data_IF_241203038528
#
_entry.id   IF_241203038528
#
_cell.length_a   1.000
_cell.length_b   1.000
_cell.length_c   1.000
_cell.angle_alpha   90.00
_cell.angle_beta   90.00
_cell.angle_gamma   90.00
#
_symmetry.space_group_name_H-M   'P 1'
#
loop_
_entity.id
_entity.type
_entity.pdbx_description
1 polymer ?
#
# COMPACT_ATOMS: atom_id res chain seq x y z
N UNK A 1 -6.11 -34.61 41.28
CA UNK A 1 -5.04 -33.68 40.43
C UNK A 1 -5.24 -33.74 39.61
N UNK A 2 -6.21 -32.46 38.57
CA UNK A 2 -6.48 -32.54 37.66
C UNK A 2 -4.80 -32.55 36.78
N UNK A 3 -4.19 -33.23 35.99
CA UNK A 3 -3.00 -33.02 35.07
C UNK A 3 -3.77 -32.08 33.96
N UNK A 4 -2.58 -31.09 33.77
CA UNK A 4 -2.88 -29.92 32.84
C UNK A 4 -2.25 -30.71 31.59
N UNK A 5 -3.20 -30.76 30.29
CA UNK A 5 -2.06 -31.19 28.87
C UNK A 5 -1.02 -30.42 28.90
N UNK A 6 0.04 -30.83 29.04
CA UNK A 6 1.67 -30.60 28.62
C UNK A 6 1.41 -30.59 27.10
N UNK A 7 1.23 -28.98 25.90
CA UNK A 7 1.09 -29.00 25.14
C UNK A 7 2.59 -29.40 24.35
N UNK A 8 2.50 -30.03 23.46
CA UNK A 8 3.87 -30.94 22.74
C UNK A 8 4.89 -29.72 22.59
N UNK A 9 6.35 -29.63 23.10
CA UNK A 9 7.25 -28.71 22.76
C UNK A 9 7.32 -28.84 21.21
N UNK A 10 7.67 -27.70 20.47
CA UNK A 10 8.44 -27.38 19.29
C UNK A 10 9.33 -28.09 18.60
N UNK A 11 9.01 -28.97 17.80
CA UNK A 11 10.57 -29.24 17.63
C UNK A 11 12.26 -28.79 16.70
N UNK A 12 11.37 -27.98 16.60
CA UNK A 12 11.95 -26.37 15.49
C UNK A 12 11.70 -25.16 16.24
N UNK A 13 12.37 -24.35 16.53
CA UNK A 13 12.20 -22.99 16.90
C UNK A 13 13.05 -21.93 15.78
N UNK A 14 12.43 -21.38 15.23
CA UNK A 14 12.99 -20.55 14.07
C UNK A 14 12.89 -18.86 14.19
N UNK A 15 13.90 -18.10 14.27
CA UNK A 15 13.78 -16.55 14.88
C UNK A 15 13.91 -16.19 13.38
N UNK A 16 13.11 -15.16 13.58
CA UNK A 16 13.19 -14.33 12.22
C UNK A 16 13.01 -12.72 12.84
N UNK A 17 13.92 -12.54 11.63
CA UNK A 17 14.46 -10.60 12.10
C UNK A 17 13.76 -9.81 11.86
N UNK A 18 13.74 -8.12 12.01
CA UNK A 18 13.10 -7.46 10.88
C UNK A 18 14.25 -7.10 9.71
N UNK A 19 15.39 -7.65 9.62
CA UNK A 19 16.56 -8.01 8.93
C UNK A 19 15.79 -8.18 6.90
N UNK A 20 15.44 -9.76 7.76
CA UNK A 20 14.90 -10.01 6.84
C UNK A 20 13.75 -9.63 5.54
N UNK A 21 12.71 -8.91 6.60
CA UNK A 21 11.81 -8.04 5.90
C UNK A 21 12.34 -6.72 5.49
N UNK A 22 13.21 -6.03 5.78
CA UNK A 22 13.77 -5.01 5.54
C UNK A 22 15.01 -4.97 4.11
N UNK A 23 15.48 -6.74 4.13
CA UNK A 23 16.05 -6.82 3.35
C UNK A 23 14.67 -7.12 1.63
N UNK A 24 13.88 -8.04 1.97
CA UNK A 24 12.88 -7.74 0.72
C UNK A 24 12.56 -5.88 0.61
N UNK A 25 11.88 -5.49 1.34
CA UNK A 25 11.44 -3.85 1.52
C UNK A 25 12.63 -3.48 0.35
N UNK A 26 14.11 -3.44 0.58
CA UNK A 26 15.42 -2.63 -0.17
C UNK A 26 14.82 -3.56 -1.64
N UNK A 27 14.81 -4.67 -1.60
CA UNK A 27 15.10 -5.53 -3.31
C UNK A 27 13.98 -5.15 -4.01
N UNK A 28 12.50 -5.01 -2.95
CA UNK A 28 11.50 -4.15 -3.67
C UNK A 28 11.15 -2.96 -4.62
N UNK A 29 11.90 -2.64 -4.09
CA UNK A 29 12.06 -1.04 -4.23
C UNK A 29 12.81 -0.57 -5.03
N UNK A 30 14.38 -1.32 -4.97
CA UNK A 30 14.97 -1.25 -5.76
C UNK A 30 14.75 -1.74 -7.38
N UNK A 31 14.38 -2.46 -7.19
CA UNK A 31 13.62 -3.04 -8.63
C UNK A 31 12.16 -2.04 -9.01
N UNK A 32 12.15 -1.25 -8.46
CA UNK A 32 10.91 -0.54 -9.08
C UNK A 32 9.43 -1.02 -9.04
N UNK A 33 9.76 -2.14 -8.25
CA UNK A 33 8.38 -2.71 -8.44
C UNK A 33 7.45 -2.41 -6.88
N UNK A 34 7.72 -1.36 -6.08
CA UNK A 34 6.73 -0.63 -5.65
C UNK A 34 6.09 0.72 -5.83
N UNK A 35 5.32 0.23 -7.64
CA UNK A 35 4.68 1.13 -8.17
C UNK A 35 3.44 0.42 -8.62
N UNK A 36 2.11 0.79 -8.79
CA UNK A 36 0.99 0.91 -9.30
C UNK A 36 0.18 2.13 -9.68
N UNK A 37 -0.41 1.74 -10.95
CA UNK A 37 -1.38 3.06 -11.65
C UNK A 37 -2.94 2.31 -11.45
N UNK A 38 -3.45 2.82 -11.22
CA UNK A 38 -5.19 2.96 -10.37
C UNK A 38 -5.72 3.79 -11.48
N UNK A 39 -6.55 3.09 -11.78
CA UNK A 39 -7.70 3.60 -13.24
C UNK A 39 -8.55 3.23 -12.28
N UNK A 40 -9.78 4.34 -13.34
CA UNK A 40 -10.80 4.70 -12.57
C UNK A 40 -11.75 3.54 -13.01
N UNK A 41 -11.86 2.65 -13.58
CA UNK A 41 -12.33 0.92 -13.64
C UNK A 41 -12.19 -0.01 -12.54
N UNK A 42 -10.67 0.91 -11.78
CA UNK A 42 -10.36 -0.32 -10.50
C UNK A 42 -11.11 0.03 -9.20
N UNK A 43 -11.61 1.33 -9.65
CA UNK A 43 -12.28 1.85 -8.45
C UNK A 43 -13.92 0.88 -8.06
N UNK A 44 -14.48 0.55 -7.07
CA UNK A 44 -15.90 0.45 -6.91
C UNK A 44 -16.54 0.97 -7.14
N UNK A 45 -17.71 1.42 -8.00
CA UNK A 45 -18.80 1.65 -8.25
C UNK A 45 -19.55 2.38 -7.17
N UNK A 46 -19.54 1.89 -5.82
CA UNK A 46 -20.35 2.19 -4.21
C UNK A 46 -18.94 2.97 -4.22
N UNK A 47 -17.96 3.20 -4.06
CA UNK A 47 -17.29 4.44 -3.74
C UNK A 47 -17.80 5.25 -3.90
N UNK A 48 -17.95 6.55 -3.19
CA UNK A 48 -18.37 7.88 -3.37
C UNK A 48 -17.87 8.94 -4.10
N UNK A 49 -16.11 8.53 -4.23
CA UNK A 49 -14.98 9.27 -4.95
C UNK A 49 -14.86 8.35 -6.40
N UNK A 50 -15.26 8.72 -6.96
CA UNK A 50 -14.83 8.14 -8.14
C UNK A 50 -13.79 8.51 -9.06
N UNK A 51 -12.53 8.60 -9.56
CA UNK A 51 -11.26 8.70 -10.25
C UNK A 51 -11.89 9.61 -11.63
N UNK A 52 -12.37 10.88 -11.40
CA UNK A 52 -13.12 11.65 -11.93
C UNK A 52 -13.00 13.08 -11.74
N UNK A 53 -12.52 14.11 -12.62
CA UNK A 53 -12.60 15.36 -12.32
C UNK A 53 -13.46 16.07 -11.54
N UNK A 54 -14.82 15.38 -11.91
CA UNK A 54 -16.36 15.80 -11.55
C UNK A 54 -16.56 15.58 -10.29
N UNK A 55 -15.87 14.38 -8.98
CA UNK A 55 -15.96 13.59 -8.05
C UNK A 55 -14.73 14.26 -7.37
N UNK A 56 -13.80 14.80 -8.17
CA UNK A 56 -12.41 15.45 -7.24
C UNK A 56 -12.56 16.76 -7.61
N UNK A 57 -13.42 17.43 -8.18
CA UNK A 57 -14.00 19.12 -7.84
C UNK A 57 -14.25 19.34 -6.85
N UNK A 58 -14.73 18.83 -5.51
CA UNK A 58 -14.79 18.57 -4.70
C UNK A 58 -13.59 18.58 -3.18
N UNK A 59 -12.75 18.33 -3.86
CA UNK A 59 -11.43 18.58 -3.30
C UNK A 59 -10.43 19.73 -4.31
N UNK A 60 -10.23 19.62 -5.44
CA UNK A 60 -9.71 20.64 -6.25
C UNK A 60 -10.54 21.35 -7.32
N UNK A 61 -11.17 22.64 -6.88
CA UNK A 61 -12.49 22.80 -7.98
C UNK A 61 -12.01 23.51 -9.29
N UNK A 62 -10.44 23.91 -9.49
CA UNK A 62 -9.87 24.21 -10.70
C UNK A 62 -9.89 23.22 -11.69
N UNK A 63 -9.58 21.97 -11.01
CA UNK A 63 -9.57 20.81 -11.64
C UNK A 63 -10.53 20.71 -12.59
N UNK A 64 -11.76 20.46 -11.97
CA UNK A 64 -12.91 21.01 -12.83
C UNK A 64 -13.42 21.27 -13.26
N UNK A 65 -12.72 23.30 -13.31
CA UNK A 65 -13.05 24.15 -14.13
C UNK A 65 -12.35 23.86 -15.43
N UNK A 66 -10.51 23.22 -15.43
CA UNK A 66 -10.07 23.41 -16.70
C UNK A 66 -10.10 22.35 -17.32
N UNK A 67 -10.84 20.97 -17.05
CA UNK A 67 -10.79 19.41 -16.94
C UNK A 67 -12.40 19.15 -17.03
N UNK A 68 -13.16 19.48 -17.48
CA UNK A 68 -14.76 19.07 -16.78
C UNK A 68 -15.07 17.56 -17.19
N UNK A 69 -15.19 16.82 -16.33
CA UNK A 69 -16.00 15.65 -16.00
C UNK A 69 -14.70 14.89 -16.78
N UNK A 70 -13.72 14.99 -17.30
CA UNK A 70 -12.70 14.02 -17.37
C UNK A 70 -12.43 13.55 -16.39
N UNK A 71 -11.61 11.68 -17.34
CA UNK A 71 -11.51 10.58 -16.29
C UNK A 71 -9.86 10.66 -15.91
N UNK A 72 -9.26 10.39 -14.61
CA UNK A 72 -8.52 10.26 -14.04
C UNK A 72 -7.78 9.32 -14.10
N UNK A 73 -6.35 9.00 -13.66
CA UNK A 73 -5.52 7.94 -13.33
C UNK A 73 -4.69 8.26 -11.94
N UNK A 74 -4.46 7.70 -11.57
CA UNK A 74 -3.67 7.27 -9.97
C UNK A 74 -2.38 6.75 -9.97
N UNK A 75 -1.23 7.48 -10.13
CA UNK A 75 -0.03 6.49 -10.61
C UNK A 75 0.54 6.70 -8.50
N UNK A 76 0.33 5.40 -8.07
CA UNK A 76 1.00 5.42 -6.79
C UNK A 76 2.45 4.40 -6.92
N UNK A 77 3.22 5.16 -6.03
CA UNK A 77 4.61 4.33 -6.68
C UNK A 77 5.23 4.93 -4.83
N UNK A 78 6.54 4.02 -4.51
CA UNK A 78 7.42 3.79 -3.39
C UNK A 78 8.31 5.23 -3.71
N UNK A 79 8.66 6.64 -2.45
CA UNK A 79 9.21 7.71 -2.62
C UNK A 79 10.51 6.73 -2.02
N UNK A 80 10.25 5.59 -1.27
CA UNK A 80 11.57 5.34 0.39
C UNK A 80 11.64 3.63 -0.34
N UNK A 81 12.39 3.35 0.47
CA UNK A 81 12.36 1.76 0.95
C UNK A 81 11.22 1.87 2.32
N UNK A 82 10.36 0.80 1.98
CA UNK A 82 9.77 0.37 3.33
C UNK A 82 10.31 0.19 4.45
N UNK A 83 10.28 0.66 5.77
CA UNK A 83 10.93 0.35 6.68
C UNK A 83 9.72 -0.74 7.84
N UNK A 84 10.57 -1.77 8.28
CA UNK A 84 10.15 -2.50 9.25
C UNK A 84 10.51 -2.89 10.84
N UNK A 85 9.64 -3.01 11.45
CA UNK A 85 10.43 -3.11 13.04
C UNK A 85 9.39 -4.55 13.33
N UNK A 86 10.40 -5.18 14.40
CA UNK A 86 9.38 -6.14 14.91
C UNK A 86 9.40 -5.97 16.48
N UNK A 87 8.28 -5.59 16.93
CA UNK A 87 7.50 -5.89 18.41
C UNK A 87 6.93 -6.68 18.85
N UNK A 88 6.89 -7.03 20.18
CA UNK A 88 6.24 -8.19 20.67
C UNK A 88 4.88 -8.37 20.44
N UNK A 89 4.36 -7.30 20.09
CA UNK A 89 2.97 -7.19 19.83
C UNK A 89 2.34 -7.00 18.66
N UNK A 90 3.15 -6.20 17.56
CA UNK A 90 2.70 -6.48 15.92
C UNK A 90 4.50 -6.29 15.45
N UNK A 91 4.42 -6.38 14.16
CA UNK A 91 5.27 -5.83 13.19
C UNK A 91 4.77 -4.43 12.94
N UNK A 92 6.08 -3.92 12.70
CA UNK A 92 4.84 -2.35 12.69
C UNK A 92 5.92 -2.19 11.36
N UNK A 93 5.61 -0.96 10.45
CA UNK A 93 5.72 -0.72 9.25
C UNK A 93 5.79 0.82 9.01
N UNK A 94 6.43 1.41 8.29
CA UNK A 94 6.14 3.18 8.04
C UNK A 94 6.35 2.65 6.16
N UNK A 95 5.55 3.34 5.26
CA UNK A 95 5.27 3.24 4.20
C UNK A 95 5.12 4.79 3.75
N UNK A 96 6.42 5.07 3.19
CA UNK A 96 6.77 6.58 2.17
C UNK A 96 6.33 6.23 1.06
N UNK A 97 5.00 6.90 0.52
CA UNK A 97 4.12 6.90 -0.81
C UNK A 97 4.17 8.31 -1.29
N UNK A 98 3.83 8.02 -3.08
CA UNK A 98 3.29 9.48 -3.77
C UNK A 98 2.56 8.89 -4.71
N UNK A 99 1.48 9.30 -4.55
CA UNK A 99 0.09 9.24 -5.52
C UNK A 99 0.36 10.73 -6.69
N UNK A 100 0.66 9.87 -7.71
CA UNK A 100 0.56 11.13 -8.40
C UNK A 100 -0.31 11.05 -9.67
N UNK A 101 -1.51 12.05 -9.55
CA UNK A 101 -2.90 12.33 -10.16
C UNK A 101 -2.48 13.04 -11.26
N UNK A 102 -2.96 12.07 -12.73
CA UNK A 102 -3.79 12.50 -14.13
C UNK A 102 -4.95 12.47 -14.44
N UNK A 103 -4.88 13.79 -15.34
CA UNK A 103 -5.93 13.77 -16.13
C UNK A 103 -5.69 13.01 -17.23
N UNK A 104 -6.97 12.36 -17.97
CA UNK A 104 -6.53 11.90 -18.85
C UNK A 104 -7.34 12.43 -20.12
N UNK A 105 -6.71 13.12 -21.39
CA UNK A 105 -7.20 13.44 -22.16
C UNK A 105 -8.39 12.77 -23.17
N UNK A 106 -9.26 13.71 -23.90
CA UNK A 106 -9.64 12.18 -25.00
C UNK A 106 -8.62 11.42 -26.03
N UNK A 107 -7.55 12.70 -26.10
CA UNK A 107 -6.25 11.71 -26.92
C UNK A 107 -5.60 10.90 -26.53
N UNK A 108 -5.76 10.35 -25.07
CA UNK A 108 -4.65 9.83 -24.61
C UNK A 108 -3.78 10.12 -23.67
N UNK A 109 -3.30 11.37 -24.27
CA UNK A 109 -2.48 12.41 -23.26
C UNK A 109 -2.88 12.05 -21.78
N UNK A 110 -2.09 12.04 -20.76
CA UNK A 110 -1.84 12.02 -19.32
C UNK A 110 -1.36 13.76 -19.07
N UNK A 111 -1.93 14.72 -18.51
CA UNK A 111 -2.49 16.16 -17.78
C UNK A 111 -1.77 16.15 -16.09
N UNK A 112 -0.25 15.93 -15.52
CA UNK A 112 -0.18 16.37 -14.14
C UNK A 112 -1.33 16.88 -14.07
N UNK A 113 -1.75 16.69 -12.61
CA UNK A 113 -2.83 17.24 -11.93
C UNK A 113 -2.12 17.98 -10.61
N UNK A 114 -1.69 16.73 -9.79
CA UNK A 114 -1.12 17.19 -8.84
C UNK A 114 -0.46 15.81 -8.14
N UNK A 115 0.23 16.01 -7.12
CA UNK A 115 1.26 15.06 -6.05
C UNK A 115 0.87 15.41 -4.44
N UNK A 116 0.56 13.83 -3.86
CA UNK A 116 0.25 13.80 -3.00
C UNK A 116 1.30 12.87 -2.07
N UNK A 117 2.28 13.34 -1.16
CA UNK A 117 3.16 12.51 -0.19
C UNK A 117 2.23 12.07 0.64
N UNK A 118 2.33 10.44 0.82
CA UNK A 118 1.57 9.84 1.71
C UNK A 118 2.83 9.22 3.09
N UNK A 119 2.60 9.38 4.01
CA UNK A 119 3.27 8.90 4.62
C UNK A 119 2.61 7.63 5.88
N UNK A 120 2.40 6.51 5.73
CA UNK A 120 1.44 5.67 6.86
C UNK A 120 2.33 4.88 7.38
N UNK A 121 2.03 4.80 9.06
CA UNK A 121 2.41 3.94 9.81
C UNK A 121 1.36 2.76 9.72
N UNK A 122 1.87 1.26 9.19
CA UNK A 122 1.45 0.26 9.58
C UNK A 122 1.25 -0.78 10.74
N UNK A 123 0.76 -1.97 10.70
CA UNK A 123 0.91 -3.02 11.72
C UNK A 123 0.80 -4.16 11.18
N UNK A 124 1.38 -4.98 11.20
CA UNK A 124 1.23 -6.71 10.56
C UNK A 124 1.05 -7.68 11.74
N UNK A 125 0.52 -9.41 11.17
CA UNK A 125 0.68 -9.75 12.26
C UNK A 125 1.41 -10.91 11.03
N UNK A 126 2.67 -11.48 11.13
CA UNK A 126 3.29 -12.43 10.46
C UNK A 126 3.05 -13.95 10.77
N UNK A 127 2.63 -14.86 9.91
CA UNK A 127 2.22 -16.03 9.56
C UNK A 127 2.76 -17.14 8.81
N UNK A 128 2.72 -18.12 9.94
CA UNK A 128 3.22 -19.10 8.51
C UNK A 128 2.59 -20.24 8.76
N UNK A 129 2.35 -20.74 7.15
CA UNK A 129 1.35 -21.32 6.78
C UNK A 129 1.91 -22.47 5.55
N UNK A 130 2.01 -23.79 5.74
CA UNK A 130 2.27 -24.47 4.09
C UNK A 130 3.66 -24.50 3.77
N UNK A 131 4.30 -23.69 4.98
CA UNK A 131 6.32 -23.85 4.81
C UNK A 131 6.41 -22.12 4.32
N UNK A 132 5.58 -21.60 4.00
CA UNK A 132 5.65 -20.57 3.89
C UNK A 132 5.43 -19.46 5.45
N UNK A 133 6.41 -18.02 5.00
CA UNK A 133 6.50 -16.92 6.25
C UNK A 133 5.21 -16.16 5.01
N UNK A 134 4.05 -15.85 5.90
CA UNK A 134 3.82 -14.55 5.25
C UNK A 134 2.92 -13.64 5.79
N UNK A 135 2.04 -12.89 5.75
CA UNK A 135 1.56 -11.70 6.60
C UNK A 135 0.32 -11.16 6.52
N UNK A 136 -0.06 -10.48 7.27
CA UNK A 136 -1.28 -9.20 7.00
C UNK A 136 -0.87 -7.97 7.61
N UNK A 137 -1.36 -6.98 6.87
CA UNK A 137 -0.80 -5.75 6.59
C UNK A 137 -2.19 -5.41 7.18
N UNK A 138 -2.59 -4.30 8.28
CA UNK A 138 -3.48 -3.28 8.42
C UNK A 138 -3.00 -2.02 8.56
N UNK A 139 -3.67 -1.10 8.40
CA UNK A 139 -3.42 0.77 8.67
C UNK A 139 -4.09 0.77 9.45
#
# INVERSE_FOLDING_TARGET
PAELPVAPEPTLLLAITDLVANSAALVYFTAGALRRNISADMIPRRFPLQLKTKSMGVFSPQLQKHFPDQPMELLLSARRQPLLSCHPDALHGTLFSSAEAFVVLPNATRVPAFLLNIDANVTGKPTISRNRLGGTVKL
#
